data_IF_376627255399
#
_entry.id   IF_376627255399
#
_cell.length_a   1.000
_cell.length_b   1.000
_cell.length_c   1.000
_cell.angle_alpha   90.00
_cell.angle_beta   90.00
_cell.angle_gamma   90.00
#
_symmetry.space_group_name_H-M   'P 1'
#
loop_
_entity.id
_entity.type
_entity.pdbx_description
1 polymer ?
#
# COMPACT_ATOMS: atom_id res chain seq x y z
N UNK A 1 26.18 2.50 3.36
CA UNK A 1 26.05 1.69 2.40
C UNK A 1 24.69 0.93 2.09
N UNK A 2 23.91 1.07 2.49
CA UNK A 2 22.53 0.00 3.14
C UNK A 2 21.08 0.28 3.04
N UNK A 3 20.49 1.48 2.77
CA UNK A 3 19.59 2.54 2.31
C UNK A 3 19.13 1.88 1.03
N UNK A 4 19.10 0.94 0.17
CA UNK A 4 18.37 0.57 -0.48
C UNK A 4 17.82 -0.49 -0.69
N UNK A 5 17.61 -1.38 0.61
CA UNK A 5 17.24 -2.86 -0.03
C UNK A 5 15.76 -2.79 1.11
N UNK A 6 16.02 -2.21 2.08
CA UNK A 6 14.60 -2.20 3.15
C UNK A 6 13.29 -0.94 2.79
N UNK A 7 14.05 -0.04 1.67
CA UNK A 7 13.34 0.91 0.66
C UNK A 7 12.32 -0.07 -0.23
N UNK A 8 12.97 -0.75 -0.49
CA UNK A 8 12.32 -1.68 -1.73
C UNK A 8 10.92 -2.95 -1.71
N UNK A 9 11.47 -3.22 -0.08
CA UNK A 9 9.78 -3.82 0.09
C UNK A 9 8.84 -2.99 0.52
N UNK A 10 9.24 -2.30 1.30
CA UNK A 10 7.91 -1.28 1.96
C UNK A 10 7.64 -0.79 0.17
N UNK A 11 8.22 -0.06 -0.52
CA UNK A 11 7.80 0.55 -1.57
C UNK A 11 7.20 -0.40 -2.42
N UNK A 12 7.83 -1.82 -2.65
CA UNK A 12 7.27 -2.66 -3.25
C UNK A 12 5.29 -3.29 -3.16
N UNK A 13 5.51 -3.36 -1.58
CA UNK A 13 4.01 -3.47 -0.73
C UNK A 13 2.96 -2.48 -1.13
N UNK A 14 3.40 -1.50 -1.16
CA UNK A 14 2.55 0.17 -1.31
C UNK A 14 2.36 0.00 -3.23
N UNK A 15 3.64 -0.03 -3.92
CA UNK A 15 2.85 -0.15 -5.37
C UNK A 15 2.35 -1.32 -5.73
N UNK A 16 2.35 -2.80 -5.18
CA UNK A 16 1.51 -3.64 -5.84
C UNK A 16 0.30 -3.24 -5.20
N UNK A 17 -0.16 -2.71 -4.51
CA UNK A 17 -1.86 -2.32 -3.63
C UNK A 17 -2.05 -0.93 -4.66
N UNK A 18 -1.26 -0.42 -5.33
CA UNK A 18 -1.54 0.87 -5.71
C UNK A 18 -1.67 0.60 -6.97
N UNK A 19 -1.09 -0.52 -7.68
CA UNK A 19 -1.66 -0.82 -9.37
C UNK A 19 -2.75 -1.08 -9.42
N UNK A 20 -3.65 -1.97 -8.83
CA UNK A 20 -4.59 -1.92 -8.33
C UNK A 20 -5.72 -0.98 -8.10
N UNK A 21 -5.25 -0.14 -7.64
CA UNK A 21 -6.05 1.12 -7.16
C UNK A 21 -6.10 2.22 -8.56
N UNK A 22 -5.29 2.41 -9.21
CA UNK A 22 -4.75 3.03 -10.14
C UNK A 22 -5.78 2.74 -11.40
N UNK A 23 -5.74 1.15 -11.68
CA UNK A 23 -6.91 0.13 -12.65
C UNK A 23 -8.22 0.64 -12.69
N UNK A 24 -8.47 0.69 -11.45
CA UNK A 24 -10.06 0.43 -10.81
C UNK A 24 -10.16 1.90 -11.21
N UNK A 25 -9.68 3.16 -10.67
CA UNK A 25 -9.90 4.39 -11.20
C UNK A 25 -10.04 4.42 -12.40
N UNK A 26 -9.08 4.29 -13.04
CA UNK A 26 -9.26 4.17 -14.35
C UNK A 26 -10.74 3.90 -15.63
N UNK A 27 -10.45 2.96 -14.89
CA UNK A 27 -12.12 1.75 -15.04
C UNK A 27 -13.66 3.18 -15.05
N UNK A 28 -13.21 3.26 -13.59
CA UNK A 28 -14.22 4.24 -12.64
C UNK A 28 -14.76 5.79 -13.77
N UNK A 29 -13.15 6.14 -13.77
CA UNK A 29 -13.37 7.57 -15.00
C UNK A 29 -13.36 7.12 -15.96
N UNK A 30 -13.20 5.61 -17.00
CA UNK A 30 -13.38 5.82 -17.96
C UNK A 30 -15.02 5.49 -18.35
N UNK A 31 -15.73 4.89 -17.63
CA UNK A 31 -17.07 4.17 -18.14
C UNK A 31 -17.58 5.35 -17.55
N UNK A 32 -17.41 6.74 -16.64
CA UNK A 32 -18.48 7.77 -16.65
C UNK A 32 -18.13 8.95 -17.25
N UNK A 33 -17.07 8.88 -18.31
CA UNK A 33 -16.63 9.43 -19.48
C UNK A 33 -17.46 9.19 -20.84
N UNK A 34 -17.01 7.87 -21.12
CA UNK A 34 -17.79 6.97 -21.90
C UNK A 34 -18.01 5.76 -21.63
N UNK A 35 -19.19 5.93 -22.38
CA UNK A 35 -20.18 4.61 -22.40
C UNK A 35 -20.13 3.61 -23.52
N UNK A 36 -19.62 2.61 -23.54
CA UNK A 36 -19.17 2.07 -24.64
C UNK A 36 -20.55 0.56 -24.81
N UNK A 37 -21.42 0.10 -23.88
CA UNK A 37 -22.58 0.01 -23.80
C UNK A 37 -23.99 -0.37 -23.11
N UNK A 38 -24.82 0.06 -24.10
CA UNK A 38 -25.90 0.43 -24.16
C UNK A 38 -26.79 -0.38 -22.41
N UNK A 39 -26.43 -0.15 -21.49
CA UNK A 39 -26.82 -0.89 -19.99
C UNK A 39 -27.86 -0.23 -19.71
N UNK A 40 -28.95 -1.24 -19.05
CA UNK A 40 -30.05 -0.22 -18.35
C UNK A 40 -29.68 -0.14 -17.12
N UNK A 41 -30.69 0.96 -16.61
CA UNK A 41 -30.05 1.62 -15.04
C UNK A 41 -29.57 0.93 -13.77
N UNK A 42 -30.19 -0.43 -13.79
CA UNK A 42 -29.71 -1.39 -12.85
C UNK A 42 -28.51 -2.46 -12.94
N UNK A 43 -27.82 -2.61 -13.96
CA UNK A 43 -26.56 -2.84 -15.04
C UNK A 43 -25.55 -2.24 -14.24
N UNK A 44 -25.86 -1.05 -14.78
CA UNK A 44 -24.87 0.36 -14.47
C UNK A 44 -24.65 0.47 -13.45
N UNK A 45 -25.47 0.54 -12.30
CA UNK A 45 -25.35 0.54 -10.73
C UNK A 45 -24.66 -0.79 -10.23
N UNK A 46 -24.86 -1.82 -10.76
CA UNK A 46 -24.53 -2.93 -10.46
C UNK A 46 -22.57 -3.12 -11.15
N UNK A 47 -22.33 -2.60 -12.09
CA UNK A 47 -20.91 -2.12 -12.53
C UNK A 47 -20.43 -0.90 -11.94
N UNK A 48 -20.86 0.02 -11.30
CA UNK A 48 -19.74 0.84 -10.93
C UNK A 48 -19.90 0.22 -9.19
N UNK A 49 -20.69 -0.63 -8.52
CA UNK A 49 -20.87 -1.42 -7.26
C UNK A 49 -19.49 -1.79 -7.37
N UNK A 50 -19.49 -2.88 -8.83
CA UNK A 50 -18.36 -3.81 -8.95
C UNK A 50 -17.15 -3.03 -8.84
N UNK A 51 -16.64 -2.18 -9.32
CA UNK A 51 -15.33 -1.24 -8.93
C UNK A 51 -15.26 -0.50 -8.22
N UNK A 52 -16.18 0.57 -7.60
CA UNK A 52 -16.38 1.17 -6.69
C UNK A 52 -15.88 0.65 -5.45
N UNK A 53 -17.06 -1.02 -4.68
CA UNK A 53 -16.47 -1.13 -3.37
C UNK A 53 -15.02 -1.88 -3.47
N UNK A 54 -14.44 -2.97 -4.64
CA UNK A 54 -13.13 -3.06 -4.08
C UNK A 54 -12.31 -1.97 -4.30
N UNK A 55 -12.55 -0.44 -5.17
CA UNK A 55 -11.35 0.60 -4.94
C UNK A 55 -11.31 0.90 -3.82
N UNK A 56 -12.80 1.12 -3.13
CA UNK A 56 -12.46 1.92 -1.22
C UNK A 56 -12.33 0.86 -0.64
N UNK A 57 -12.54 -0.24 -0.66
CA UNK A 57 -11.82 -1.33 0.07
C UNK A 57 -10.37 -1.51 0.22
N UNK A 58 -9.59 -1.46 -1.09
CA UNK A 58 -8.08 -1.48 -1.78
C UNK A 58 -7.66 -0.45 -1.29
N UNK A 59 -7.97 1.04 -0.84
CA UNK A 59 -8.03 2.68 -0.53
C UNK A 59 -7.94 2.08 1.11
N UNK A 60 -9.09 1.79 1.55
CA UNK A 60 -8.53 1.93 2.90
C UNK A 60 -7.34 0.55 3.49
N UNK A 61 -7.46 -0.34 3.04
CA UNK A 61 -6.01 -1.07 3.17
C UNK A 61 -4.82 -0.78 2.99
N UNK A 62 -4.83 -0.40 1.61
CA UNK A 62 -3.38 0.12 1.45
C UNK A 62 -2.78 1.61 2.54
N UNK A 63 -4.20 2.67 2.48
CA UNK A 63 -3.63 3.70 3.64
C UNK A 63 -3.08 2.35 5.44
N UNK A 64 -3.67 1.70 5.26
CA UNK A 64 -3.89 1.59 6.75
C UNK A 64 -2.68 0.46 6.97
N UNK A 65 -2.04 0.20 5.63
CA UNK A 65 -0.71 -0.59 5.61
C UNK A 65 0.58 0.06 5.69
N UNK A 66 0.05 1.49 4.81
CA UNK A 66 1.56 2.36 4.73
C UNK A 66 1.59 3.28 5.86
N UNK A 67 -0.41 3.44 6.64
CA UNK A 67 0.37 4.05 7.95
C UNK A 67 1.13 3.29 8.98
N UNK A 68 0.56 1.99 8.74
CA UNK A 68 1.24 0.89 9.88
C UNK A 68 3.03 0.96 10.08
N UNK A 69 3.29 0.29 8.67
CA UNK A 69 4.52 0.02 8.36
C UNK A 69 5.54 1.85 8.66
N UNK A 70 4.97 3.00 8.29
CA UNK A 70 5.71 3.85 8.67
C UNK A 70 5.52 4.43 10.39
N UNK A 71 4.76 3.66 10.77
CA UNK A 71 4.58 3.64 12.40
C UNK A 71 5.49 2.87 13.11
N UNK A 72 5.78 1.61 12.39
CA UNK A 72 7.06 0.60 12.62
C UNK A 72 8.40 0.93 12.96
N UNK A 73 8.15 1.26 11.45
CA UNK A 73 10.06 1.81 10.79
C UNK A 73 10.19 3.23 12.40
N UNK A 74 9.71 3.73 12.72
CA UNK A 74 9.84 4.58 13.92
C UNK A 74 10.11 4.54 14.85
N UNK A 75 9.83 2.85 15.43
CA UNK A 75 10.37 2.43 16.65
C UNK A 75 11.30 0.96 17.30
N UNK A 76 11.26 0.70 15.59
CA UNK A 76 11.91 -0.85 15.54
C UNK A 76 13.37 -0.52 15.68
N UNK A 77 13.90 -1.30 16.17
CA UNK A 77 15.49 -0.70 16.30
C UNK A 77 16.49 -1.74 15.42
N UNK A 78 17.22 -1.24 14.48
CA UNK A 78 17.91 -2.03 13.70
C UNK A 78 19.09 -2.64 13.75
N UNK A 79 19.08 -3.75 13.66
CA UNK A 79 20.25 -4.79 13.90
C UNK A 79 20.91 -5.12 12.89
N UNK A 80 22.23 -5.03 13.07
CA UNK A 80 23.08 -5.90 11.60
C UNK A 80 21.99 -7.00 11.11
N UNK A 81 22.49 -7.49 9.83
CA UNK A 81 21.89 -8.62 9.31
C UNK A 81 22.38 -9.67 10.29
N UNK A 82 21.75 -10.71 10.58
CA UNK A 82 22.37 -11.82 11.48
C UNK A 82 22.67 -11.52 13.10
N UNK A 83 22.73 -10.08 13.94
CA UNK A 83 22.62 -10.16 14.93
C UNK A 83 21.61 -9.74 15.55
N UNK A 84 20.47 -9.87 15.05
CA UNK A 84 18.94 -10.23 15.96
C UNK A 84 18.61 -11.38 17.20
N UNK A 85 19.65 -11.80 16.70
CA UNK A 85 19.16 -13.61 17.36
C UNK A 85 20.81 -13.65 18.24
N UNK A 86 21.38 -12.70 18.30
CA UNK A 86 22.94 -12.57 19.15
C UNK A 86 22.53 -11.94 20.32
N UNK A 87 22.48 -12.75 21.71
CA UNK A 87 22.25 -12.15 23.30
C UNK A 87 23.45 -10.94 23.27
N UNK A 88 22.82 -10.04 23.45
CA UNK A 88 23.12 -8.42 23.29
C UNK A 88 24.23 -7.66 22.13
N UNK A 89 23.55 -8.07 20.85
CA UNK A 89 23.88 -7.54 19.93
C UNK A 89 23.10 -5.94 20.28
N UNK A 90 24.14 -4.92 19.86
CA UNK A 90 23.33 -3.37 19.79
C UNK A 90 23.02 -3.18 18.81
N UNK A 91 21.90 -1.98 19.00
CA UNK A 91 21.46 -1.81 17.70
C UNK A 91 22.39 -1.07 16.93
N UNK A 92 22.65 -0.51 15.32
CA UNK A 92 23.33 0.24 14.38
C UNK A 92 23.12 1.42 14.78
N UNK A 93 21.83 2.32 15.14
CA UNK A 93 21.12 3.19 15.09
C UNK A 93 20.93 3.14 16.56
N UNK A 94 21.32 3.86 17.61
CA UNK A 94 20.69 4.07 18.29
C UNK A 94 19.72 6.15 18.31
N UNK A 95 18.77 5.54 17.42
CA UNK A 95 17.84 6.65 17.43
C UNK A 95 17.50 7.35 18.62
N UNK A 96 17.94 7.98 19.40
CA UNK A 96 17.82 8.59 20.77
C UNK A 96 17.83 9.80 19.77
N UNK A 97 16.83 10.64 19.10
CA UNK A 97 16.69 11.97 19.28
C UNK A 97 15.23 12.14 19.64
N UNK A 98 15.69 13.48 20.35
CA UNK A 98 14.82 13.64 21.64
C UNK A 98 13.22 14.59 21.05
#
# INVERSE_FOLDING_TARGET
>A
MSTKVFDRDTMLDLTVNFIPLFILFFFIVGYSLYNPFTLGSTERILQYVLLGAPFALLAILTYLSGKAIASTEKTSPVYMPGAATVDGAEPIEDEHEE
#
